data_IF_409219705822
#
_entry.id   IF_409219705822
#
_cell.length_a   1.000
_cell.length_b   1.000
_cell.length_c   1.000
_cell.angle_alpha   90.00
_cell.angle_beta   90.00
_cell.angle_gamma   90.00
#
_symmetry.space_group_name_H-M   'P 1'
#
loop_
_entity.id
_entity.type
_entity.pdbx_description
1 polymer ?
#
# COMPACT_ATOMS: atom_id res chain seq x y z
N UNK A 1 -14.73 31.23 8.11
CA UNK A 1 -14.10 30.27 9.05
C UNK A 1 -12.89 29.71 8.26
N UNK A 2 -12.03 29.32 9.27
CA UNK A 2 -10.70 28.41 8.34
C UNK A 2 -11.32 27.26 8.33
N UNK A 3 -11.47 26.43 7.21
CA UNK A 3 -11.62 25.02 7.52
C UNK A 3 -10.30 24.09 7.36
N UNK A 4 -9.86 23.02 8.67
CA UNK A 4 -8.96 22.42 8.40
C UNK A 4 -9.27 20.85 8.24
N UNK A 5 -7.98 20.53 7.85
CA UNK A 5 -8.01 18.94 6.67
C UNK A 5 -7.08 18.27 7.32
N UNK A 6 -7.29 17.61 8.24
CA UNK A 6 -6.06 16.63 8.89
C UNK A 6 -5.44 15.35 8.17
N UNK A 7 -3.98 15.73 7.47
CA UNK A 7 -3.91 13.97 6.72
C UNK A 7 -3.16 13.07 8.00
N UNK A 8 -3.69 11.73 7.83
CA UNK A 8 -3.05 11.39 8.85
C UNK A 8 -1.99 10.05 7.86
N UNK A 9 -0.88 10.02 8.49
CA UNK A 9 0.33 9.85 7.82
C UNK A 9 0.40 8.34 8.48
N UNK A 10 -0.01 6.94 7.97
CA UNK A 10 0.25 5.65 8.43
C UNK A 10 1.44 4.79 7.31
N UNK A 11 2.11 5.03 8.39
CA UNK A 11 3.84 4.97 8.43
C UNK A 11 4.23 3.54 8.96
N UNK A 12 5.30 3.06 9.36
CA UNK A 12 6.26 2.27 9.53
C UNK A 12 6.89 3.37 11.11
N UNK A 13 8.35 2.38 10.98
CA UNK A 13 9.35 3.26 11.59
C UNK A 13 10.06 3.90 11.05
N UNK A 14 10.08 4.14 9.72
CA UNK A 14 10.50 5.25 8.81
C UNK A 14 10.62 6.56 9.20
N UNK A 15 11.57 7.35 9.79
CA UNK A 15 11.10 8.07 10.08
C UNK A 15 11.40 9.61 9.35
N UNK A 16 12.77 9.45 8.51
CA UNK A 16 13.25 10.92 7.94
C UNK A 16 11.89 10.90 6.63
N UNK A 17 11.38 9.95 5.98
CA UNK A 17 10.43 10.69 5.03
C UNK A 17 8.95 11.33 5.57
N UNK A 18 8.39 10.54 6.74
CA UNK A 18 7.76 11.17 7.41
C UNK A 18 7.82 12.82 8.22
N UNK A 19 9.34 13.00 8.90
CA UNK A 19 10.16 14.07 9.49
C UNK A 19 10.28 14.83 7.97
N UNK A 20 10.58 14.78 7.34
CA UNK A 20 10.82 15.65 6.16
C UNK A 20 9.25 15.91 5.08
N UNK A 21 8.80 15.01 5.35
CA UNK A 21 6.75 15.49 4.65
C UNK A 21 6.30 15.93 5.70
N UNK A 22 6.66 15.89 7.17
CA UNK A 22 5.49 16.93 8.16
C UNK A 22 6.49 18.22 8.21
N UNK A 23 8.02 18.33 7.82
CA UNK A 23 8.28 19.54 7.58
C UNK A 23 7.89 20.52 6.95
N UNK A 24 7.97 19.53 5.65
CA UNK A 24 7.20 20.49 4.17
C UNK A 24 6.20 20.87 4.69
N UNK A 25 5.23 20.13 4.88
CA UNK A 25 3.99 20.82 5.48
C UNK A 25 3.77 22.04 6.32
N UNK A 26 4.34 21.87 7.13
CA UNK A 26 4.46 22.98 8.25
C UNK A 26 5.03 23.90 8.22
N UNK A 27 5.90 23.88 7.06
CA UNK A 27 6.53 25.23 6.42
C UNK A 27 6.11 26.47 5.08
N UNK A 28 5.45 25.02 4.36
CA UNK A 28 4.50 25.17 3.23
C UNK A 28 3.27 26.18 4.21
N UNK A 29 2.66 25.79 4.93
CA UNK A 29 1.55 26.04 5.58
C UNK A 29 0.42 26.47 4.51
N UNK A 30 0.09 25.14 3.82
CA UNK A 30 -0.91 25.13 2.19
C UNK A 30 -2.14 25.52 2.72
N UNK A 31 -2.82 26.83 2.32
CA UNK A 31 -4.35 27.09 2.83
C UNK A 31 -4.73 27.49 0.61
N UNK A 32 -5.62 26.88 0.78
CA UNK A 32 -6.64 27.40 -0.90
C UNK A 32 -7.60 27.59 -0.11
N UNK A 33 -8.16 28.67 -1.19
CA UNK A 33 -9.54 29.40 -0.95
C UNK A 33 -10.54 28.23 -2.27
N UNK A 34 -11.44 27.91 -1.67
CA UNK A 34 -12.32 26.75 -2.70
C UNK A 34 -14.40 27.25 -1.58
N UNK A 35 -14.89 27.42 -2.49
CA UNK A 35 -16.39 27.83 -1.72
C UNK A 35 -16.71 28.67 -0.88
N UNK A 36 -15.60 30.23 -1.39
CA UNK A 36 -15.50 31.48 -0.37
C UNK A 36 -14.95 31.15 1.13
N UNK A 37 -14.40 29.70 1.46
CA UNK A 37 -13.60 29.29 2.57
C UNK A 37 -12.27 28.88 2.47
N UNK A 38 -11.57 29.17 3.45
CA UNK A 38 -10.25 28.74 3.34
C UNK A 38 -10.34 27.61 4.25
N UNK A 39 -9.30 27.05 3.35
CA UNK A 39 -9.07 24.93 3.57
C UNK A 39 -7.46 25.24 4.26
N UNK A 40 -7.02 25.02 5.21
CA UNK A 40 -5.97 25.16 5.77
C UNK A 40 -5.51 23.02 5.97
N UNK A 41 -4.61 22.81 5.87
CA UNK A 41 -4.03 21.23 5.48
C UNK A 41 -2.74 21.20 6.68
N UNK A 42 -3.24 20.35 7.48
CA UNK A 42 -2.40 19.63 8.45
C UNK A 42 -2.10 18.01 8.92
N UNK A 43 -1.17 18.20 9.48
CA UNK A 43 -0.40 16.36 9.41
C UNK A 43 -0.81 15.65 10.49
N UNK A 44 -0.62 14.65 11.12
CA UNK A 44 -0.15 13.75 12.27
C UNK A 44 -0.10 12.80 11.43
N UNK A 45 0.66 11.80 12.64
CA UNK A 45 1.02 10.20 12.34
C UNK A 45 -0.46 9.28 13.17
N UNK A 46 -0.41 8.32 12.11
CA UNK A 46 -1.43 7.51 12.80
C UNK A 46 -1.37 6.33 13.57
N UNK A 47 -1.97 6.21 14.35
CA UNK A 47 -1.55 5.35 15.49
C UNK A 47 -2.79 4.49 16.04
N UNK A 48 -2.82 3.15 15.28
CA UNK A 48 -3.90 2.52 15.61
C UNK A 48 -3.90 1.81 16.93
N UNK A 49 -4.70 2.13 17.95
CA UNK A 49 -5.17 1.77 19.13
C UNK A 49 -6.72 0.72 18.62
N UNK A 50 -6.98 -0.09 19.41
CA UNK A 50 -8.18 -1.27 19.34
C UNK A 50 -9.16 -0.25 18.89
N UNK A 51 -9.99 -0.40 18.00
CA UNK A 51 -10.59 0.33 17.69
C UNK A 51 -11.94 -0.37 17.63
N UNK A 52 -13.27 0.31 17.89
CA UNK A 52 -14.82 -0.46 17.16
C UNK A 52 -14.81 -0.14 15.65
N UNK A 53 -15.65 -0.52 14.70
CA UNK A 53 -15.59 -0.62 13.72
C UNK A 53 -16.41 0.20 12.96
N UNK A 54 -17.49 0.68 14.71
CA UNK A 54 -18.30 1.79 13.88
C UNK A 54 -17.54 3.15 13.80
N UNK A 55 -16.28 3.97 14.47
CA UNK A 55 -15.62 4.92 15.02
C UNK A 55 -14.98 5.26 13.56
N UNK A 56 -15.17 6.48 13.20
CA UNK A 56 -14.74 7.17 12.40
C UNK A 56 -13.34 7.56 12.63
N UNK A 57 -12.65 7.92 11.49
CA UNK A 57 -11.11 8.74 11.68
C UNK A 57 -11.58 10.07 11.51
N UNK A 58 -10.55 11.11 12.24
CA UNK A 58 -10.82 12.35 12.62
C UNK A 58 -9.87 12.82 10.82
N UNK A 59 -9.48 11.87 9.89
CA UNK A 59 -8.66 12.49 8.78
C UNK A 59 -9.51 12.01 7.53
N UNK A 60 -9.42 13.48 7.34
CA UNK A 60 -9.82 13.54 5.31
C UNK A 60 -9.41 13.00 4.76
N UNK A 61 -7.84 12.59 4.61
CA UNK A 61 -7.08 11.85 4.00
C UNK A 61 -5.88 10.58 4.55
N UNK A 62 -5.65 10.05 4.51
CA UNK A 62 -4.45 9.03 4.90
C UNK A 62 -3.66 8.54 4.05
N UNK A 63 -2.28 9.16 4.06
CA UNK A 63 -0.90 7.94 3.07
C UNK A 63 -0.72 7.04 4.16
N UNK A 64 -0.86 5.58 2.94
CA UNK A 64 -0.65 4.36 3.70
C UNK A 64 1.18 4.12 3.13
N UNK A 65 1.66 3.80 3.86
CA UNK A 65 2.89 2.85 3.34
C UNK A 65 3.38 1.99 4.38
N UNK A 66 2.51 1.69 5.34
CA UNK A 66 2.48 0.32 6.70
C UNK A 66 1.27 -0.74 5.97
N UNK A 67 0.24 -0.88 6.10
CA UNK A 67 -0.88 -1.55 5.82
C UNK A 67 -0.12 -2.95 4.65
N UNK A 68 0.59 -2.76 3.73
CA UNK A 68 1.57 -4.08 3.37
C UNK A 68 1.75 -4.75 3.42
N UNK A 69 2.75 -4.34 4.60
CA UNK A 69 3.69 -5.20 5.85
C UNK A 69 2.81 -5.62 6.95
N UNK A 70 1.57 -5.20 7.06
CA UNK A 70 1.47 -5.62 8.56
C UNK A 70 -0.20 -5.94 8.29
N UNK A 71 -0.49 -6.95 9.28
CA UNK A 71 -2.17 -7.23 8.92
C UNK A 71 -2.44 -6.33 9.84
N UNK A 72 -2.84 -5.91 11.11
CA UNK A 72 -3.21 -4.48 11.84
C UNK A 72 -3.52 -3.19 10.98
N UNK A 73 -2.73 -2.73 10.67
CA UNK A 73 -2.62 -1.86 9.74
C UNK A 73 -3.73 -2.27 8.79
N UNK A 74 -3.38 -3.21 7.42
CA UNK A 74 -4.08 -3.46 6.56
C UNK A 74 -5.28 -3.60 7.25
N UNK A 75 -5.95 -4.05 8.16
CA UNK A 75 -7.70 -4.45 8.61
C UNK A 75 -8.00 -3.06 8.96
N UNK A 76 -7.50 -1.86 9.58
CA UNK A 76 -7.93 -0.40 9.38
C UNK A 76 -7.99 0.10 8.48
N UNK A 77 -6.92 0.43 7.63
CA UNK A 77 -7.26 1.30 6.23
C UNK A 77 -8.34 0.39 5.52
N UNK A 78 -8.36 -1.00 5.39
CA UNK A 78 -9.53 -1.28 4.67
C UNK A 78 -11.00 -0.96 5.20
N UNK A 79 -11.26 -1.17 6.68
CA UNK A 79 -12.35 -0.24 7.32
C UNK A 79 -12.56 0.69 6.81
N UNK A 80 -11.41 1.22 7.43
CA UNK A 80 -11.39 3.09 6.25
C UNK A 80 -12.04 3.01 5.24
N UNK A 81 -11.73 1.94 4.25
CA UNK A 81 -11.89 2.79 2.93
C UNK A 81 -13.61 1.55 2.77
N UNK A 82 -14.00 1.15 3.60
CA UNK A 82 -15.36 0.52 3.40
C UNK A 82 -16.24 1.51 4.10
N UNK A 83 -16.18 1.82 5.47
CA UNK A 83 -17.19 2.38 6.13
C UNK A 83 -17.21 4.31 6.07
N UNK A 84 -15.75 4.60 5.83
CA UNK A 84 -15.89 6.07 5.92
C UNK A 84 -15.67 6.69 4.40
N UNK A 85 -15.55 8.11 4.86
CA UNK A 85 -15.56 9.00 3.74
C UNK A 85 -14.17 9.45 3.58
N UNK A 86 -12.69 9.16 3.35
CA UNK A 86 -11.59 9.83 3.78
C UNK A 86 -10.84 9.23 2.54
N UNK A 87 -9.74 9.82 1.84
CA UNK A 87 -9.57 9.94 0.95
C UNK A 87 -8.25 9.15 0.95
N UNK A 88 -8.05 7.91 0.45
CA UNK A 88 -6.89 6.85 0.95
C UNK A 88 -5.91 7.11 -0.59
N UNK A 89 -4.81 6.96 -0.04
CA UNK A 89 -3.39 6.87 -0.97
C UNK A 89 -2.52 6.37 -0.28
N UNK A 90 -2.21 5.15 -0.63
CA UNK A 90 -2.69 4.13 -1.63
C UNK A 90 -3.97 3.27 -1.05
N UNK A 91 -5.06 2.99 -2.37
CA UNK A 91 -6.01 2.38 -1.81
C UNK A 91 -5.63 0.76 -1.32
N UNK A 92 -6.42 0.13 -0.04
CA UNK A 92 -6.02 -1.07 0.39
C UNK A 92 -6.51 -2.39 -0.25
N UNK A 93 -7.02 -1.99 -1.67
CA UNK A 93 -7.79 -2.91 -2.43
C UNK A 93 -6.96 -3.33 -3.59
N UNK A 94 -6.16 -2.29 -3.80
CA UNK A 94 -5.77 -2.43 -4.85
C UNK A 94 -4.46 -3.21 -4.75
N UNK A 95 -4.01 -3.50 -3.31
CA UNK A 95 -2.85 -3.88 -3.33
C UNK A 95 -2.10 -5.24 -3.54
N UNK A 96 -2.81 -5.87 -4.06
CA UNK A 96 -1.98 -7.34 -5.15
C UNK A 96 -1.74 -6.73 -6.59
N UNK A 97 -2.05 -5.73 -7.18
CA UNK A 97 -2.13 -4.16 -8.36
C UNK A 97 -0.23 -3.66 -7.62
N UNK A 98 0.22 -3.74 -6.78
CA UNK A 98 1.56 -3.12 -6.46
C UNK A 98 2.76 -3.91 -6.08
N UNK A 99 1.90 -5.27 -6.23
CA UNK A 99 2.80 -6.27 -6.49
C UNK A 99 3.46 -6.14 -7.82
N UNK A 100 5.00 -6.03 -8.36
CA UNK A 100 5.63 -6.34 -9.39
C UNK A 100 5.22 -7.04 -10.77
N UNK A 101 5.53 -8.65 -10.01
CA UNK A 101 5.31 -9.64 -10.77
C UNK A 101 3.58 -9.41 -11.53
N UNK A 102 2.87 -8.96 -10.60
CA UNK A 102 1.40 -9.30 -10.72
C UNK A 102 0.98 -7.41 -11.88
N UNK A 103 1.71 -6.58 -11.63
CA UNK A 103 1.60 -5.21 -11.75
C UNK A 103 2.01 -5.74 -13.62
N UNK A 104 3.25 -6.39 -13.79
CA UNK A 104 4.03 -6.96 -15.12
C UNK A 104 2.76 -7.72 -15.82
N UNK A 105 2.61 -8.77 -14.92
CA UNK A 105 1.53 -9.23 -16.20
C UNK A 105 0.15 -8.77 -16.40
N UNK A 106 -0.37 -7.85 -15.52
CA UNK A 106 -1.56 -6.81 -16.05
C UNK A 106 -1.10 -5.92 -17.51
N UNK A 107 0.42 -5.67 -17.12
CA UNK A 107 0.56 -4.46 -18.08
C UNK A 107 0.96 -5.16 -19.65
N UNK A 108 1.69 -6.69 -19.19
CA UNK A 108 1.63 -7.50 -20.50
C UNK A 108 0.52 -7.84 -21.79
N UNK A 109 -0.33 -8.29 -20.09
CA UNK A 109 -1.83 -8.40 -20.79
C UNK A 109 -2.83 -6.94 -21.60
N UNK A 110 -2.30 -5.66 -21.39
CA UNK A 110 -2.51 -4.58 -21.65
C UNK A 110 -1.92 -4.32 -23.11
N UNK A 111 -0.51 -5.38 -23.54
CA UNK A 111 0.22 -4.74 -24.53
C UNK A 111 1.04 -4.01 -24.05
N UNK A 112 1.71 -3.51 -23.04
CA UNK A 112 2.89 -2.64 -23.04
C UNK A 112 4.15 -3.34 -22.38
N UNK A 113 5.13 -2.57 -22.86
CA UNK A 113 6.63 -3.71 -23.11
C UNK A 113 6.91 -2.91 -21.53
N UNK A 114 7.48 -4.48 -20.53
CA UNK A 114 7.80 -4.85 -19.83
C UNK A 114 9.41 -5.09 -19.99
N UNK A 115 9.82 -5.44 -18.81
CA UNK A 115 11.37 -5.82 -18.43
C UNK A 115 11.44 -7.06 -18.56
N UNK A 116 12.02 -8.19 -19.03
CA UNK A 116 12.10 -9.89 -19.13
C UNK A 116 12.56 -9.97 -17.65
N UNK A 117 11.12 -10.55 -17.05
CA UNK A 117 11.20 -10.82 -15.41
C UNK A 117 10.92 -12.30 -15.01
N UNK A 118 11.67 -12.90 -13.96
CA UNK A 118 11.55 -14.26 -13.73
C UNK A 118 11.41 -14.19 -12.04
N UNK A 119 10.19 -14.97 -11.74
CA UNK A 119 10.03 -15.00 -10.40
C UNK A 119 11.05 -16.02 -9.87
N UNK A 120 12.01 -15.65 -8.85
CA UNK A 120 12.64 -16.76 -8.45
C UNK A 120 12.17 -17.00 -6.93
N UNK A 121 11.56 -18.46 -6.78
CA UNK A 121 11.40 -18.76 -5.70
C UNK A 121 12.39 -18.60 -4.40
N UNK A 122 12.13 -18.82 -3.33
CA UNK A 122 12.96 -19.32 -2.58
C UNK A 122 14.06 -20.24 -2.58
N UNK A 123 15.24 -19.53 -2.61
CA UNK A 123 16.64 -20.62 -2.39
C UNK A 123 16.37 -21.70 -1.66
N UNK A 124 15.71 -21.59 -0.03
CA UNK A 124 15.39 -22.22 0.76
C UNK A 124 13.73 -22.41 1.20
N UNK A 125 13.25 -23.42 0.80
CA UNK A 125 11.98 -23.10 1.25
C UNK A 125 11.59 -23.26 2.47
N UNK A 126 10.70 -22.24 3.00
CA UNK A 126 10.23 -22.21 4.48
C UNK A 126 9.98 -23.16 5.35
N UNK A 127 10.21 -24.08 6.60
CA UNK A 127 10.12 -25.37 7.02
C UNK A 127 8.23 -25.26 7.57
N UNK A 128 7.21 -24.43 6.65
CA UNK A 128 5.40 -24.90 7.24
C UNK A 128 5.41 -25.96 5.79
N UNK A 129 4.75 -26.72 6.39
CA UNK A 129 3.93 -27.74 5.84
C UNK A 129 2.93 -27.31 4.50
N UNK A 130 2.45 -26.00 4.69
CA UNK A 130 2.00 -25.35 3.59
C UNK A 130 2.89 -25.05 2.58
N UNK A 131 3.97 -24.98 2.36
CA UNK A 131 4.91 -24.61 1.47
C UNK A 131 5.68 -25.97 0.75
N UNK A 132 5.67 -27.34 1.46
CA UNK A 132 5.88 -28.28 1.22
C UNK A 132 5.99 -28.85 -0.39
N UNK A 133 4.42 -28.58 -0.82
CA UNK A 133 4.44 -28.44 -2.62
C UNK A 133 5.45 -27.83 -2.77
N UNK A 134 5.63 -26.31 -2.76
CA UNK A 134 6.97 -25.99 -4.12
C UNK A 134 7.94 -26.51 -3.70
N UNK A 135 8.43 -26.59 -2.12
CA UNK A 135 9.52 -26.76 -2.15
C UNK A 135 9.92 -28.77 -2.51
N UNK A 136 9.08 -29.51 -2.99
CA UNK A 136 9.30 -30.59 -3.85
C UNK A 136 9.74 -30.70 -4.61
N UNK A 137 8.98 -29.77 -5.76
CA UNK A 137 9.21 -29.06 -7.29
C UNK A 137 10.52 -28.74 -6.87
N UNK A 138 10.88 -27.94 -6.24
CA UNK A 138 12.22 -27.05 -6.72
C UNK A 138 13.23 -28.77 -6.33
N UNK A 139 13.40 -29.46 -5.83
CA UNK A 139 14.22 -30.51 -5.63
C UNK A 139 14.28 -31.64 -6.19
N UNK A 140 13.29 -31.51 -7.00
CA UNK A 140 12.96 -33.18 -8.19
C UNK A 140 13.44 -32.13 -9.53
N UNK A 141 14.34 -31.02 -9.85
CA UNK A 141 14.86 -30.22 -10.64
C UNK A 141 13.84 -29.82 -11.96
N UNK A 142 12.41 -30.23 -11.41
CA UNK A 142 10.98 -29.91 -12.70
C UNK A 142 11.40 -28.87 -13.21
N UNK A 143 11.49 -28.55 -14.65
CA UNK A 143 10.92 -27.18 -15.74
C UNK A 143 9.84 -26.75 -14.69
N UNK A 144 9.94 -25.36 -14.73
CA UNK A 144 8.76 -24.43 -14.55
C UNK A 144 7.78 -24.39 -15.58
N UNK A 145 6.35 -25.17 -15.16
CA UNK A 145 5.43 -25.21 -16.23
C UNK A 145 5.51 -23.37 -16.78
N UNK A 146 5.73 -23.52 -18.13
CA UNK A 146 5.69 -22.53 -19.18
C UNK A 146 6.92 -21.81 -19.49
N UNK A 147 7.73 -22.57 -19.65
CA UNK A 147 9.08 -22.54 -20.12
C UNK A 147 9.28 -22.52 -21.62
N UNK A 148 7.82 -22.68 -22.16
CA UNK A 148 7.97 -22.48 -23.97
C UNK A 148 7.87 -21.06 -24.15
N UNK A 149 8.77 -21.11 -25.68
CA UNK A 149 8.88 -19.26 -26.14
C UNK A 149 7.61 -18.45 -25.96
N UNK A 150 7.90 -17.62 -25.32
CA UNK A 150 6.28 -16.70 -25.45
C UNK A 150 6.24 -16.30 -26.91
N UNK A 151 4.57 -16.25 -27.28
CA UNK A 151 4.41 -16.03 -28.31
C UNK A 151 5.00 -14.81 -28.77
N UNK A 152 5.51 -14.58 -30.57
CA UNK A 152 5.76 -13.17 -30.96
C UNK A 152 4.71 -12.57 -31.17
#
# INVERSE_FOLDING_TARGET
MARTHLIGLLLGTEEDWSRAFETMISRAAPAIQHGGERHEITTERVTIEPFDLRMHPRHALVIDRLAHWYYVPREWIKKVALMDDVYLLNNPFTFQAMEKHAAYCAMMRLGLKVPATWLVPYKQPPADERFAYTAERFRSGARPLGAGPLPR
#
